data_IF_489152079416
#
_entry.id   IF_489152079416
#
_cell.length_a   1.000
_cell.length_b   1.000
_cell.length_c   1.000
_cell.angle_alpha   90.00
_cell.angle_beta   90.00
_cell.angle_gamma   90.00
#
_symmetry.space_group_name_H-M   'P 1'
#
loop_
_entity.id
_entity.type
_entity.pdbx_description
1 polymer ?
#
# COMPACT_ATOMS: atom_id res chain seq x y z
N UNK A 1 -24.28 -16.25 -23.10
CA UNK A 1 -23.66 -14.35 -22.86
C UNK A 1 -23.81 -13.83 -24.33
N UNK A 2 -23.12 -14.70 -25.30
CA UNK A 2 -22.34 -14.27 -26.68
C UNK A 2 -23.97 -13.95 -27.04
N UNK A 3 -24.89 -14.49 -27.46
CA UNK A 3 -26.54 -13.59 -27.53
C UNK A 3 -26.18 -12.33 -27.72
N UNK A 4 -26.23 -11.59 -26.36
CA UNK A 4 -26.43 -10.30 -25.73
C UNK A 4 -24.97 -9.52 -26.04
N UNK A 5 -23.63 -10.48 -26.04
CA UNK A 5 -22.96 -9.39 -26.22
C UNK A 5 -22.76 -9.39 -28.19
N UNK A 6 -23.51 -9.83 -28.63
CA UNK A 6 -23.93 -9.20 -30.15
C UNK A 6 -24.60 -8.36 -30.71
N UNK A 7 -25.61 -8.12 -29.77
CA UNK A 7 -27.15 -7.28 -29.36
C UNK A 7 -25.92 -5.44 -30.02
N UNK A 8 -24.83 -5.72 -28.82
CA UNK A 8 -24.67 -4.32 -28.62
C UNK A 8 -22.73 -4.49 -28.32
N UNK A 9 -22.00 -5.05 -29.32
CA UNK A 9 -20.62 -5.22 -29.29
C UNK A 9 -19.84 -4.64 -28.75
N UNK A 10 -20.26 -2.95 -29.34
CA UNK A 10 -19.20 -1.64 -29.17
C UNK A 10 -19.66 -0.79 -27.31
N UNK A 11 -20.80 -1.62 -26.67
CA UNK A 11 -20.80 -0.76 -25.31
C UNK A 11 -20.85 -1.94 -24.33
N UNK A 12 -20.74 -3.54 -24.59
CA UNK A 12 -21.05 -4.78 -23.72
C UNK A 12 -19.94 -5.09 -23.91
N UNK A 13 -19.36 -6.22 -22.55
CA UNK A 13 -18.42 -6.66 -22.36
C UNK A 13 -18.17 -8.23 -21.67
N UNK A 14 -18.26 -9.40 -21.90
CA UNK A 14 -18.58 -10.17 -20.91
C UNK A 14 -17.16 -9.76 -19.56
N UNK A 15 -17.43 -9.88 -18.25
CA UNK A 15 -16.73 -9.34 -17.37
C UNK A 15 -15.95 -10.74 -17.06
N UNK A 16 -14.29 -10.59 -16.96
CA UNK A 16 -13.64 -11.77 -16.49
C UNK A 16 -13.57 -12.15 -15.26
N UNK A 17 -14.36 -11.62 -14.40
CA UNK A 17 -14.35 -12.06 -12.85
C UNK A 17 -15.45 -13.99 -12.55
N UNK A 18 -15.29 -14.56 -11.63
CA UNK A 18 -16.08 -15.64 -10.92
C UNK A 18 -17.21 -15.18 -10.52
N UNK A 19 -18.40 -16.01 -10.44
CA UNK A 19 -19.43 -15.84 -9.99
C UNK A 19 -19.31 -16.85 -8.59
N UNK A 20 -19.49 -16.43 -6.54
CA UNK A 20 -19.85 -17.29 -5.96
C UNK A 20 -20.63 -17.10 -5.35
N UNK A 21 -21.90 -18.26 -5.04
CA UNK A 21 -22.75 -18.22 -4.01
C UNK A 21 -22.36 -19.00 -2.89
N UNK A 22 -23.11 -17.97 -1.70
CA UNK A 22 -23.21 -19.07 -0.18
C UNK A 22 -24.79 -19.19 -0.35
N UNK A 23 -25.01 -20.05 0.08
CA UNK A 23 -26.33 -20.55 0.69
C UNK A 23 -26.34 -20.25 1.88
N UNK A 24 -27.20 -19.10 2.22
CA UNK A 24 -26.86 -18.61 3.79
C UNK A 24 -28.06 -20.07 4.85
N UNK A 25 -28.67 -21.14 4.42
CA UNK A 25 -29.08 -21.94 5.29
C UNK A 25 -28.02 -22.75 5.98
N UNK A 26 -26.73 -22.68 4.78
CA UNK A 26 -25.88 -23.92 5.36
C UNK A 26 -24.38 -23.35 6.06
N UNK A 27 -24.70 -21.84 6.30
CA UNK A 27 -23.79 -20.75 7.13
C UNK A 27 -23.65 -21.92 8.54
N UNK A 28 -22.49 -21.90 9.05
CA UNK A 28 -22.27 -22.00 10.71
C UNK A 28 -21.88 -21.18 10.81
N UNK A 29 -22.41 -20.59 12.21
CA UNK A 29 -22.02 -19.63 12.95
C UNK A 29 -20.50 -19.64 13.59
N UNK A 30 -19.56 -18.50 13.53
CA UNK A 30 -18.42 -19.57 14.71
C UNK A 30 -18.64 -18.21 16.08
N UNK A 31 -17.72 -18.96 16.88
CA UNK A 31 -17.89 -17.98 17.93
C UNK A 31 -16.63 -16.76 18.35
N UNK A 32 -17.46 -15.25 18.24
CA UNK A 32 -16.22 -14.41 17.87
C UNK A 32 -15.50 -14.76 19.00
N UNK A 33 -13.97 -13.91 17.69
CA UNK A 33 -12.70 -13.96 18.69
C UNK A 33 -12.72 -12.49 19.25
N UNK A 34 -11.86 -12.61 20.30
CA UNK A 34 -11.21 -10.93 20.68
C UNK A 34 -10.88 -10.51 19.36
N UNK A 35 -11.19 -8.88 19.19
CA UNK A 35 -10.79 -8.59 17.96
C UNK A 35 -10.36 -7.14 18.40
N UNK A 36 -9.10 -6.91 18.24
CA UNK A 36 -9.08 -5.22 18.59
C UNK A 36 -9.38 -3.90 17.59
N UNK A 37 -10.29 -4.77 16.77
CA UNK A 37 -11.06 -3.69 15.75
C UNK A 37 -12.54 -4.26 15.90
N UNK A 38 -13.96 -3.29 15.28
CA UNK A 38 -14.98 -3.65 15.97
C UNK A 38 -15.89 -3.82 13.90
N UNK A 39 -16.89 -4.66 14.22
CA UNK A 39 -17.31 -4.32 12.50
C UNK A 39 -18.83 -3.86 13.32
N UNK A 40 -19.75 -3.04 12.21
CA UNK A 40 -20.52 -2.18 12.03
C UNK A 40 -21.24 -1.78 10.98
N UNK A 41 -22.42 -1.64 11.47
CA UNK A 41 -22.84 -0.38 10.40
C UNK A 41 -22.56 0.85 10.58
N UNK A 42 -22.31 1.46 8.74
CA UNK A 42 -22.10 2.58 9.51
C UNK A 42 -23.36 3.86 9.82
N UNK A 43 -22.97 4.72 10.66
CA UNK A 43 -23.15 5.21 11.38
C UNK A 43 -23.04 6.97 11.43
N UNK A 44 -21.81 7.41 11.05
CA UNK A 44 -21.24 9.22 10.85
C UNK A 44 -20.78 9.27 9.92
N UNK A 45 -21.27 10.46 9.59
CA UNK A 45 -20.36 11.14 8.43
C UNK A 45 -18.50 10.62 8.11
N UNK A 46 -17.99 10.57 9.44
CA UNK A 46 -16.79 10.59 9.42
C UNK A 46 -16.47 8.96 8.65
N UNK A 47 -17.10 8.15 9.51
CA UNK A 47 -17.25 6.86 8.41
C UNK A 47 -17.12 6.75 6.79
N UNK A 48 -18.16 7.40 6.69
CA UNK A 48 -18.12 7.36 4.97
C UNK A 48 -17.26 7.82 4.31
N UNK A 49 -16.30 8.91 4.81
CA UNK A 49 -14.75 9.78 4.57
C UNK A 49 -13.87 8.54 4.83
N UNK A 50 -14.12 7.67 6.10
CA UNK A 50 -13.32 6.51 5.87
C UNK A 50 -13.71 5.51 5.36
N UNK A 51 -14.65 5.05 4.27
CA UNK A 51 -14.61 4.52 3.34
C UNK A 51 -13.77 4.88 2.50
N UNK A 52 -14.17 5.94 1.69
CA UNK A 52 -13.58 6.31 0.78
C UNK A 52 -11.71 6.23 1.05
N UNK A 53 -11.63 6.59 2.47
CA UNK A 53 -9.89 6.48 2.54
C UNK A 53 -9.33 5.27 2.30
N UNK A 54 -10.44 4.02 2.26
CA UNK A 54 -9.64 2.63 2.09
C UNK A 54 -9.70 2.25 0.58
N UNK A 55 -11.11 2.80 0.11
CA UNK A 55 -11.12 2.76 -1.60
C UNK A 55 -9.68 3.33 -2.23
N UNK A 56 -9.56 4.64 -1.56
CA UNK A 56 -8.19 5.07 -2.38
C UNK A 56 -6.92 4.80 -1.68
N UNK A 57 -7.07 3.80 -0.75
CA UNK A 57 -6.17 3.21 -0.80
C UNK A 57 -6.13 1.62 -1.35
N UNK A 58 -6.89 1.55 -2.05
CA UNK A 58 -7.01 0.43 -2.76
C UNK A 58 -6.94 0.52 -4.71
N UNK A 59 -6.69 1.77 -4.76
CA UNK A 59 -6.95 2.06 -6.07
C UNK A 59 -8.55 2.29 -6.69
N UNK A 60 -9.44 1.62 -5.29
CA UNK A 60 -10.63 2.22 -5.85
C UNK A 60 -11.30 3.27 -5.94
N UNK A 61 -12.54 3.22 -6.50
CA UNK A 61 -13.51 4.39 -7.50
C UNK A 61 -13.77 5.55 -5.96
N UNK A 62 -13.47 6.13 -5.40
CA UNK A 62 -14.04 6.98 -4.19
C UNK A 62 -15.97 7.25 -5.11
N UNK A 63 -16.79 7.03 -3.69
CA UNK A 63 -18.38 7.60 -3.76
C UNK A 63 -18.54 9.08 -3.25
N UNK A 64 -19.21 9.88 -3.62
CA UNK A 64 -19.11 11.18 -2.81
C UNK A 64 -19.83 10.69 -1.56
N UNK A 65 -19.51 11.18 -0.36
CA UNK A 65 -19.68 10.97 0.83
C UNK A 65 -20.72 11.29 1.45
N UNK A 66 -21.64 12.20 0.91
CA UNK A 66 -22.84 12.48 0.99
C UNK A 66 -23.83 11.38 0.43
N UNK A 67 -23.24 10.47 -0.53
CA UNK A 67 -24.34 9.61 -1.17
C UNK A 67 -24.02 8.27 -0.02
N UNK A 68 -23.13 8.02 0.24
CA UNK A 68 -22.80 6.85 1.41
C UNK A 68 -23.67 6.69 2.09
N UNK A 69 -23.29 8.38 3.01
CA UNK A 69 -24.54 9.01 4.23
C UNK A 69 -26.01 8.66 4.00
N UNK A 70 -26.45 9.31 2.95
CA UNK A 70 -27.84 8.76 2.79
C UNK A 70 -27.98 7.55 2.84
N UNK A 71 -27.14 6.35 2.85
CA UNK A 71 -27.27 5.32 2.26
C UNK A 71 -27.14 4.21 3.62
N UNK A 72 -26.96 5.09 4.92
CA UNK A 72 -26.67 4.77 6.37
C UNK A 72 -27.64 3.55 6.77
N UNK A 73 -29.59 4.15 6.67
CA UNK A 73 -30.24 3.61 7.19
C UNK A 73 -31.20 2.88 5.76
N UNK A 74 -30.22 2.79 4.61
CA UNK A 74 -30.98 1.66 2.95
C UNK A 74 -31.51 0.88 3.98
N UNK A 75 -32.63 -0.21 3.20
CA UNK A 75 -32.83 -1.26 2.85
C UNK A 75 -32.47 -2.25 1.69
N UNK A 76 -31.73 -0.70 0.76
CA UNK A 76 -31.42 -1.56 -0.20
C UNK A 76 -29.89 -1.74 -0.22
N UNK A 77 -29.03 -1.11 0.26
CA UNK A 77 -27.83 -1.17 0.25
C UNK A 77 -27.21 -1.15 2.35
N UNK A 78 -26.34 -2.01 2.33
CA UNK A 78 -25.92 -2.30 3.81
C UNK A 78 -24.13 -1.71 3.43
N UNK A 79 -23.57 -0.64 4.01
CA UNK A 79 -22.18 -0.43 4.15
C UNK A 79 -21.97 -0.71 5.86
N UNK A 80 -20.82 -1.59 6.09
CA UNK A 80 -20.25 -2.33 6.96
C UNK A 80 -19.17 -1.42 6.92
N UNK A 81 -18.51 -1.36 8.27
CA UNK A 81 -17.16 -0.86 8.29
C UNK A 81 -16.72 -1.33 9.67
N UNK A 82 -14.72 -1.69 9.77
CA UNK A 82 -14.31 -1.97 10.55
C UNK A 82 -13.82 -0.93 11.34
N UNK A 83 -13.48 -0.92 12.31
CA UNK A 83 -13.43 0.63 13.15
C UNK A 83 -11.91 0.10 14.23
N UNK A 84 -10.43 0.36 13.56
CA UNK A 84 -10.05 -0.23 15.16
C UNK A 84 -9.98 0.36 16.33
N UNK A 85 -9.55 -0.24 17.59
CA UNK A 85 -10.51 0.69 18.92
C UNK A 85 -9.30 1.30 19.29
N UNK A 86 -7.97 1.11 18.38
CA UNK A 86 -6.74 2.05 19.34
C UNK A 86 -6.88 3.88 18.38
N UNK A 87 -6.87 3.42 17.06
CA UNK A 87 -7.21 4.87 16.20
C UNK A 87 -8.49 5.73 16.21
N UNK A 88 -9.03 4.19 16.23
CA UNK A 88 -10.92 4.97 15.68
C UNK A 88 -10.78 5.31 14.52
N UNK A 89 -10.07 4.79 13.21
CA UNK A 89 -10.07 4.97 11.71
C UNK A 89 -10.84 3.57 10.94
N UNK A 90 -11.08 3.89 10.36
CA UNK A 90 -11.99 2.86 9.65
C UNK A 90 -11.35 2.05 8.99
N UNK A 91 -10.51 0.69 8.85
CA UNK A 91 -9.45 0.15 8.37
C UNK A 91 -9.99 -1.07 7.33
N UNK A 92 -11.24 -0.65 7.35
CA UNK A 92 -12.03 -2.12 6.17
C UNK A 92 -13.21 -1.31 6.02
N UNK A 93 -14.28 -2.05 4.89
CA UNK A 93 -15.24 -1.46 4.52
C UNK A 93 -15.81 -2.71 3.25
N UNK A 94 -17.35 -3.07 3.56
CA UNK A 94 -18.02 -3.86 2.87
C UNK A 94 -19.59 -3.21 2.57
N UNK A 95 -20.07 -3.72 1.47
CA UNK A 95 -21.06 -3.12 0.69
C UNK A 95 -22.21 -4.42 0.54
N UNK A 96 -23.28 -4.86 0.98
CA UNK A 96 -24.38 -5.33 0.48
C UNK A 96 -25.11 -4.87 0.19
N UNK A 97 -25.98 -6.00 -1.19
CA UNK A 97 -27.73 -5.46 -1.65
C UNK A 97 -28.19 -6.57 -1.30
N UNK A 98 -29.44 -6.07 -0.90
CA UNK A 98 -30.49 -6.77 -0.85
C UNK A 98 -31.49 -6.93 -1.57
N UNK A 99 -31.27 -8.06 -2.70
CA UNK A 99 -31.90 -8.08 -4.01
C UNK A 99 -33.79 -8.16 -3.97
N UNK A 100 -34.32 -8.37 -3.01
CA UNK A 100 -35.61 -8.29 -2.70
C UNK A 100 -36.07 -6.82 -2.81
N UNK A 101 -35.19 -5.94 -1.90
CA UNK A 101 -35.63 -4.60 -1.95
C UNK A 101 -34.92 -4.04 -3.27
N UNK A 102 -34.34 -3.77 -3.37
CA UNK A 102 -33.89 -3.39 -4.85
C UNK A 102 -34.65 -3.73 -6.33
N UNK A 103 -35.29 -5.12 -6.15
CA UNK A 103 -36.05 -5.50 -7.89
C UNK A 103 -36.73 -6.76 -7.33
N UNK A 104 -37.16 -7.14 -6.10
CA UNK A 104 -37.92 -8.09 -5.80
C UNK A 104 -37.45 -9.33 -6.48
N UNK A 105 -36.48 -9.48 -6.18
CA UNK A 105 -35.95 -10.91 -6.37
C UNK A 105 -36.50 -12.35 -6.04
N UNK A 106 -37.14 -13.11 -6.93
CA UNK A 106 -38.06 -14.15 -6.55
C UNK A 106 -36.97 -15.48 -5.74
N UNK A 107 -35.99 -15.04 -5.86
CA UNK A 107 -34.97 -16.49 -5.38
C UNK A 107 -34.51 -15.38 -4.03
N UNK A 108 -34.76 -14.70 -3.38
CA UNK A 108 -34.96 -14.35 -2.30
C UNK A 108 -33.14 -13.96 -2.24
N UNK A 109 -32.68 -13.56 -2.98
CA UNK A 109 -31.28 -13.30 -2.92
C UNK A 109 -30.60 -12.31 -2.03
N UNK A 110 -29.39 -11.82 -2.42
CA UNK A 110 -28.37 -10.75 -1.71
C UNK A 110 -27.00 -10.90 -2.27
N UNK A 111 -25.92 -9.81 -2.34
CA UNK A 111 -24.66 -9.77 -2.87
C UNK A 111 -23.74 -9.52 -1.68
N UNK A 112 -22.91 -9.51 -1.67
CA UNK A 112 -21.46 -8.65 -1.62
C UNK A 112 -20.95 -7.42 -2.99
N UNK A 113 -21.77 -6.48 -2.85
CA UNK A 113 -20.67 -5.76 -3.67
C UNK A 113 -19.56 -5.19 -3.82
N UNK A 114 -19.01 -4.85 -2.61
CA UNK A 114 -17.61 -4.20 -2.32
C UNK A 114 -17.23 -4.63 -1.06
N UNK A 115 -15.99 -4.85 -0.95
CA UNK A 115 -15.29 -5.41 0.04
C UNK A 115 -13.82 -5.07 0.15
N UNK A 116 -13.29 -4.09 1.03
CA UNK A 116 -11.92 -3.37 1.02
C UNK A 116 -11.23 -3.17 2.09
N UNK A 117 -10.15 -3.48 2.42
CA UNK A 117 -9.12 -3.64 3.96
C UNK A 117 -8.37 -2.75 3.50
N UNK A 118 -7.88 -1.58 4.70
CA UNK A 118 -6.85 -1.10 4.17
C UNK A 118 -5.43 -1.87 4.35
N UNK A 119 -4.80 -1.40 3.38
CA UNK A 119 -3.05 -2.17 2.95
C UNK A 119 -2.38 -1.92 4.13
N UNK A 120 -2.29 -0.71 4.49
CA UNK A 120 -1.68 -0.32 5.84
C UNK A 120 -2.03 -0.93 7.43
N UNK A 121 -3.54 -1.55 7.79
CA UNK A 121 -3.68 -1.74 8.80
C UNK A 121 -2.84 -3.09 9.69
N UNK A 122 -2.83 -2.81 10.77
CA UNK A 122 -1.86 -4.22 11.05
C UNK A 122 -2.95 -5.48 11.48
N UNK A 123 -4.07 -5.13 11.87
CA UNK A 123 -5.13 -6.76 11.70
C UNK A 123 -5.25 -7.31 10.86
N UNK A 124 -4.95 -8.74 11.23
CA UNK A 124 -5.39 -9.36 10.69
C UNK A 124 -6.91 -10.12 10.53
N UNK A 125 -7.58 -10.89 9.39
CA UNK A 125 -8.59 -10.84 9.44
C UNK A 125 -9.73 -10.12 8.93
N UNK A 126 -9.69 -8.62 8.90
CA UNK A 126 -10.52 -7.68 8.78
C UNK A 126 -11.46 -7.73 7.38
N UNK A 127 -10.82 -8.44 6.56
CA UNK A 127 -12.72 -8.61 5.64
C UNK A 127 -12.60 -10.23 6.01
N UNK A 128 -12.27 -11.00 6.37
CA UNK A 128 -13.01 -12.21 6.98
C UNK A 128 -14.08 -11.54 8.06
N UNK A 129 -14.31 -10.71 8.68
CA UNK A 129 -14.90 -10.37 9.79
C UNK A 129 -16.06 -9.62 8.81
N UNK A 130 -15.61 -8.90 7.79
CA UNK A 130 -16.66 -8.03 6.77
C UNK A 130 -17.29 -9.20 6.58
N UNK A 131 -16.96 -9.75 5.97
CA UNK A 131 -18.38 -10.84 4.71
C UNK A 131 -19.35 -11.46 5.80
N UNK A 132 -18.34 -11.69 7.15
CA UNK A 132 -19.31 -13.16 7.85
C UNK A 132 -20.43 -11.73 8.37
N UNK A 133 -20.05 -10.77 8.46
CA UNK A 133 -21.05 -9.63 9.18
C UNK A 133 -21.90 -9.66 8.37
N UNK A 134 -21.53 -9.42 6.92
CA UNK A 134 -23.10 -9.32 6.10
C UNK A 134 -23.80 -10.61 5.47
N UNK A 135 -23.01 -11.75 5.98
CA UNK A 135 -23.65 -13.06 5.86
C UNK A 135 -24.65 -13.22 6.84
N UNK A 136 -24.42 -12.61 8.00
CA UNK A 136 -25.22 -12.81 9.15
C UNK A 136 -26.29 -11.63 9.11
N UNK A 137 -26.20 -10.24 8.45
CA UNK A 137 -27.26 -9.24 8.30
C UNK A 137 -28.14 -10.26 7.27
N UNK A 138 -27.59 -10.82 6.51
CA UNK A 138 -28.71 -11.03 5.75
C UNK A 138 -29.30 -12.40 5.56
N UNK A 139 -29.12 -13.45 6.28
CA UNK A 139 -29.50 -14.26 6.96
C UNK A 139 -30.45 -14.10 8.24
N UNK A 140 -30.26 -13.18 8.99
CA UNK A 140 -31.02 -12.59 9.58
C UNK A 140 -32.28 -11.62 9.09
N UNK A 141 -32.18 -11.16 7.81
CA UNK A 141 -33.22 -10.60 7.21
C UNK A 141 -34.17 -11.47 6.06
N UNK A 142 -33.40 -12.91 6.77
CA UNK A 142 -34.16 -14.29 5.97
C UNK A 142 -34.11 -13.96 4.08
N UNK A 143 -32.71 -14.01 3.71
CA UNK A 143 -32.40 -14.32 2.53
C UNK A 143 -31.63 -15.52 2.40
N UNK A 144 -31.94 -16.35 0.98
CA UNK A 144 -31.82 -17.38 0.51
C UNK A 144 -30.04 -17.57 0.52
N UNK A 145 -29.82 -16.76 -0.03
CA UNK A 145 -27.92 -16.78 -0.88
C UNK A 145 -27.69 -15.56 -0.41
N UNK A 146 -25.84 -15.57 -0.75
CA UNK A 146 -25.76 -14.24 -0.91
C UNK A 146 -24.11 -14.64 -2.09
N UNK A 147 -24.37 -13.95 -3.51
CA UNK A 147 -23.78 -13.58 -4.25
C UNK A 147 -22.76 -12.69 -4.16
N UNK A 148 -21.20 -13.04 -4.93
CA UNK A 148 -20.49 -11.96 -4.75
C UNK A 148 -19.61 -12.55 -6.61
N UNK A 149 -19.07 -11.51 -7.00
CA UNK A 149 -18.15 -11.73 -8.05
C UNK A 149 -16.61 -10.95 -7.97
N UNK A 150 -15.86 -11.74 -8.02
CA UNK A 150 -14.25 -11.22 -8.06
C UNK A 150 -13.31 -11.95 -9.35
N UNK A 151 -12.49 -11.18 -9.38
CA UNK A 151 -11.55 -11.38 -10.85
C UNK A 151 -11.00 -12.32 -10.99
N UNK A 152 -10.84 -13.09 -11.57
CA UNK A 152 -10.16 -14.54 -11.57
C UNK A 152 -9.10 -14.55 -11.60
N UNK A 153 -8.25 -13.48 -11.22
CA UNK A 153 -6.71 -13.30 -10.59
C UNK A 153 -7.02 -13.43 -9.53
N UNK A 154 -7.65 -12.45 -8.73
CA UNK A 154 -7.44 -12.19 -7.23
C UNK A 154 -7.84 -13.98 -6.50
N UNK A 155 -6.55 -14.18 -6.47
CA UNK A 155 -6.20 -15.75 -5.52
C UNK A 155 -6.05 -15.33 -3.85
N UNK A 156 -6.25 -14.21 -3.62
CA UNK A 156 -6.30 -13.66 -1.88
C UNK A 156 -8.26 -13.84 -1.54
N UNK A 157 -8.87 -13.06 -2.55
CA UNK A 157 -10.19 -13.06 -1.81
C UNK A 157 -10.64 -14.02 -2.39
N UNK A 158 -10.52 -14.97 -3.23
CA UNK A 158 -10.90 -16.11 -3.71
C UNK A 158 -10.58 -17.41 -2.38
N UNK A 159 -9.61 -17.37 -2.05
CA UNK A 159 -9.47 -17.92 -0.48
C UNK A 159 -10.23 -17.87 0.08
N UNK A 160 -10.19 -16.23 0.85
CA UNK A 160 -11.26 -16.30 1.51
C UNK A 160 -12.59 -16.45 1.12
N UNK A 161 -12.94 -16.59 0.22
CA UNK A 161 -14.52 -16.81 -0.52
C UNK A 161 -14.97 -18.53 0.26
N UNK A 162 -13.73 -19.16 -0.57
CA UNK A 162 -13.97 -20.60 -0.59
C UNK A 162 -13.80 -21.03 0.89
N UNK A 163 -12.95 -20.67 1.76
CA UNK A 163 -13.02 -20.92 3.31
C UNK A 163 -13.94 -20.53 3.99
N UNK A 164 -14.70 -19.31 3.69
CA UNK A 164 -16.15 -18.62 4.23
C UNK A 164 -17.04 -19.90 3.36
N UNK A 165 -16.95 -20.32 2.80
CA UNK A 165 -18.30 -21.86 2.25
C UNK A 165 -18.79 -21.39 0.90
N UNK A 166 -18.38 -20.26 -0.09
CA UNK A 166 -18.92 -20.04 -1.22
C UNK A 166 -18.42 -20.80 -2.07
N UNK A 167 -19.67 -20.89 -2.96
CA UNK A 167 -19.09 -21.81 -4.12
C UNK A 167 -19.17 -20.99 -5.92
N UNK A 168 -18.36 -21.86 -6.63
CA UNK A 168 -18.53 -21.38 -7.63
C UNK A 168 -19.51 -21.70 -8.64
N UNK A 169 -20.02 -20.96 -8.86
CA UNK A 169 -21.41 -21.07 -9.93
C UNK A 169 -21.19 -20.60 -11.04
N UNK A 170 -21.71 -21.02 -11.94
CA UNK A 170 -21.90 -20.91 -13.37
C UNK A 170 -23.08 -19.66 -14.34
N UNK A 171 -21.89 -18.65 -13.74
CA UNK A 171 -23.13 -17.11 -13.60
C UNK A 171 -22.04 -16.31 -14.58
N UNK A 172 -22.43 -15.55 -15.62
CA UNK A 172 -21.63 -15.13 -16.06
C UNK A 172 -22.34 -12.88 -15.62
N UNK A 173 -21.32 -12.49 -15.96
CA UNK A 173 -21.48 -10.89 -15.73
C UNK A 173 -21.19 -10.36 -16.88
N UNK A 174 -22.27 -9.53 -17.61
CA UNK A 174 -22.30 -8.39 -18.80
C UNK A 174 -22.31 -7.57 -18.10
N UNK A 175 -21.05 -6.53 -18.68
CA UNK A 175 -20.78 -4.95 -18.01
C UNK A 175 -21.10 -3.89 -19.64
N UNK A 176 -21.37 -2.64 -19.32
CA UNK A 176 -21.33 -1.66 -20.29
C UNK A 176 -20.08 -1.14 -19.81
N UNK A 177 -19.47 -0.88 -21.34
CA UNK A 177 -17.84 -0.74 -21.35
C UNK A 177 -18.00 0.99 -20.75
N UNK A 178 -16.99 1.54 -19.91
CA UNK A 178 -17.25 2.84 -19.20
C UNK A 178 -15.41 2.89 -19.39
N UNK A 179 -15.26 4.55 -18.89
CA UNK A 179 -13.46 4.23 -18.40
C UNK A 179 -13.21 3.93 -16.70
N UNK A 180 -14.01 3.13 -16.57
CA UNK A 180 -13.73 2.52 -15.08
C UNK A 180 -13.44 1.26 -15.40
N UNK A 181 -13.90 0.44 -16.19
CA UNK A 181 -13.68 -0.88 -16.50
C UNK A 181 -12.86 -1.07 -17.94
N UNK A 182 -12.20 0.03 -18.35
CA UNK A 182 -11.83 -0.25 -19.39
C UNK A 182 -10.02 -0.85 -19.78
N UNK A 183 -9.56 -1.66 -18.37
CA UNK A 183 -8.87 -2.21 -18.03
C UNK A 183 -9.09 -4.00 -18.37
N UNK A 184 -10.58 -3.77 -18.14
CA UNK A 184 -11.20 -5.55 -18.29
C UNK A 184 -11.43 -5.73 -19.68
N UNK A 185 -11.56 -4.99 -20.50
CA UNK A 185 -11.83 -4.87 -22.07
C UNK A 185 -11.01 -4.90 -23.04
N UNK A 186 -10.22 -3.68 -22.99
CA UNK A 186 -8.68 -3.09 -23.64
C UNK A 186 -7.49 -4.74 -23.59
N UNK A 187 -6.75 -4.43 -24.98
CA UNK A 187 -5.92 -5.41 -24.49
C UNK A 187 -4.97 -4.42 -24.18
N UNK A 188 -4.19 -5.64 -22.69
CA UNK A 188 -2.59 -4.69 -22.41
C UNK A 188 -1.53 -4.41 -23.50
N UNK A 189 -1.69 -3.55 -24.04
CA UNK A 189 -0.62 -2.87 -24.91
C UNK A 189 0.67 -2.81 -23.99
N UNK A 190 1.73 -3.63 -25.03
CA UNK A 190 2.96 -3.62 -24.77
C UNK A 190 4.10 -2.86 -23.75
N UNK A 191 3.43 -2.79 -22.40
CA UNK A 191 3.95 -2.22 -21.20
C UNK A 191 4.55 -3.50 -20.41
N UNK A 192 4.98 -4.89 -20.93
CA UNK A 192 5.08 -5.57 -19.96
C UNK A 192 7.19 -5.53 -19.95
N UNK A 193 7.55 -5.07 -18.51
CA UNK A 193 8.29 -4.03 -18.41
C UNK A 193 8.47 -2.70 -17.81
N UNK A 194 7.74 -1.53 -17.88
CA UNK A 194 7.75 -0.78 -17.42
C UNK A 194 7.78 -1.04 -15.69
N UNK A 195 8.53 -0.32 -15.28
CA UNK A 195 8.14 -0.18 -13.63
C UNK A 195 6.89 0.73 -13.28
N UNK A 196 6.61 0.54 -11.98
CA UNK A 196 5.74 0.82 -11.62
C UNK A 196 5.28 2.49 -11.56
N UNK A 197 6.49 3.50 -11.88
CA UNK A 197 6.64 4.78 -11.40
C UNK A 197 6.08 5.24 -13.15
N UNK A 198 6.94 4.18 -13.89
CA UNK A 198 6.30 4.79 -15.05
C UNK A 198 4.81 4.24 -15.56
N UNK A 199 4.61 3.11 -15.20
CA UNK A 199 3.43 2.59 -15.36
C UNK A 199 2.00 3.91 -14.51
N UNK A 200 2.47 4.38 -13.67
CA UNK A 200 1.61 5.43 -13.18
C UNK A 200 1.33 6.28 -13.86
N UNK A 201 2.03 7.43 -14.46
CA UNK A 201 2.08 8.37 -15.56
C UNK A 201 1.95 7.74 -16.77
N UNK A 202 1.98 6.45 -17.39
CA UNK A 202 1.06 6.50 -18.89
C UNK A 202 0.09 6.01 -18.53
N UNK A 203 -0.73 5.36 -17.62
CA UNK A 203 -2.18 4.86 -17.26
C UNK A 203 -2.53 6.16 -17.17
N UNK A 204 -2.34 7.18 -16.19
CA UNK A 204 -2.83 8.49 -16.78
C UNK A 204 -2.76 9.55 -17.93
N UNK A 205 -1.82 9.01 -18.32
CA UNK A 205 -1.93 9.68 -19.20
C UNK A 205 -2.72 9.49 -20.67
N UNK A 206 -2.88 7.88 -20.73
CA UNK A 206 -3.96 7.55 -21.66
C UNK A 206 -5.37 7.66 -21.38
N UNK A 207 -5.81 8.14 -19.86
CA UNK A 207 -6.68 8.37 -19.52
C UNK A 207 -7.05 9.54 -19.65
N UNK A 208 -6.17 10.48 -20.10
CA UNK A 208 -6.64 11.69 -20.23
C UNK A 208 -6.12 11.71 -22.48
N UNK A 209 -6.27 10.18 -22.58
CA UNK A 209 -6.16 11.10 -24.19
C UNK A 209 -5.02 11.06 -24.68
N UNK A 210 -3.50 11.28 -24.07
CA UNK A 210 -1.87 11.59 -24.72
C UNK A 210 -1.76 10.23 -24.99
N UNK A 211 -1.09 10.32 -26.06
CA UNK A 211 -0.40 9.03 -26.56
C UNK A 211 0.64 9.26 -26.20
N UNK A 212 1.02 7.46 -25.23
CA UNK A 212 2.19 6.78 -24.81
C UNK A 212 2.85 5.66 -25.98
N UNK A 213 4.09 6.59 -26.01
CA UNK A 213 5.18 5.45 -26.88
C UNK A 213 5.99 5.19 -26.14
N UNK A 214 6.21 4.05 -25.96
CA UNK A 214 7.32 3.34 -24.94
C UNK A 214 8.65 2.82 -25.91
N UNK A 215 9.67 3.57 -25.51
CA UNK A 215 10.80 3.70 -26.21
C UNK A 215 11.74 2.52 -25.83
N UNK A 216 11.90 2.32 -24.72
CA UNK A 216 12.22 1.03 -24.07
C UNK A 216 12.46 0.53 -22.81
N UNK A 217 11.16 -0.12 -22.65
CA UNK A 217 10.62 -0.71 -21.54
C UNK A 217 11.67 -0.93 -19.93
N UNK A 218 12.65 -1.69 -20.16
CA UNK A 218 13.55 -2.26 -19.25
C UNK A 218 14.61 -1.06 -18.81
N UNK A 219 14.48 0.08 -19.29
CA UNK A 219 15.40 1.54 -19.32
C UNK A 219 14.65 2.17 -18.59
N UNK A 220 13.08 1.83 -18.83
CA UNK A 220 11.88 2.93 -17.95
C UNK A 220 11.93 4.32 -19.26
N UNK A 221 11.99 4.01 -20.31
CA UNK A 221 11.65 5.44 -20.86
C UNK A 221 10.78 5.15 -22.05
N UNK A 222 10.02 6.57 -21.75
CA UNK A 222 8.69 6.62 -22.73
C UNK A 222 8.50 7.89 -23.52
N UNK A 223 7.80 8.05 -24.10
CA UNK A 223 7.56 9.51 -24.99
C UNK A 223 5.82 9.42 -25.04
N UNK A 224 5.16 10.69 -24.47
CA UNK A 224 4.11 11.26 -24.23
C UNK A 224 3.61 12.02 -25.34
N UNK A 225 2.97 11.92 -25.86
CA UNK A 225 2.39 12.67 -27.17
C UNK A 225 1.11 13.38 -27.01
N UNK A 226 0.96 14.99 -26.89
CA UNK A 226 -0.43 15.38 -27.17
C UNK A 226 -0.05 16.44 -28.24
N UNK A 227 -1.49 16.49 -29.15
CA UNK A 227 -1.15 18.25 -29.79
C UNK A 227 -0.08 18.61 -30.51
N UNK A 228 0.41 17.36 -31.25
CA UNK A 228 2.08 17.58 -32.10
C UNK A 228 3.05 17.92 -30.88
N UNK A 229 3.24 18.22 -29.77
CA UNK A 229 4.21 18.29 -28.92
C UNK A 229 4.24 16.96 -28.44
N UNK A 230 5.75 16.32 -27.79
CA UNK A 230 5.82 15.30 -27.38
C UNK A 230 6.94 15.43 -26.24
N UNK A 231 6.84 14.51 -25.27
CA UNK A 231 7.96 15.14 -24.06
C UNK A 231 8.49 13.70 -23.95
N UNK A 232 9.85 13.56 -23.58
CA UNK A 232 10.44 12.40 -23.42
C UNK A 232 10.75 11.93 -21.52
N UNK A 233 10.23 10.73 -21.24
CA UNK A 233 10.21 10.40 -19.91
C UNK A 233 11.06 9.20 -19.69
N UNK A 234 11.57 9.24 -18.69
CA UNK A 234 12.24 7.91 -18.00
C UNK A 234 12.19 7.72 -16.66
N UNK A 235 11.05 6.82 -16.26
CA UNK A 235 10.19 6.66 -14.99
C UNK A 235 9.43 7.84 -14.16
N UNK A 236 9.79 8.17 -13.75
CA UNK A 236 8.97 9.76 -13.39
C UNK A 236 9.44 11.24 -13.62
N UNK A 237 10.68 10.64 -14.32
CA UNK A 237 11.43 12.05 -14.38
C UNK A 237 11.23 12.11 -15.87
N UNK A 238 11.35 13.64 -16.51
CA UNK A 238 10.99 14.01 -17.88
C UNK A 238 12.02 15.19 -18.18
N UNK A 239 11.89 15.39 -19.73
CA UNK A 239 13.38 16.15 -19.95
C UNK A 239 13.66 18.05 -19.22
N UNK A 240 12.12 18.04 -18.71
CA UNK A 240 12.37 18.97 -17.62
C UNK A 240 13.47 19.41 -16.71
N UNK A 241 13.26 18.60 -16.21
CA UNK A 241 14.64 17.85 -15.08
C UNK A 241 15.86 17.94 -15.72
N UNK A 242 17.04 19.15 -15.05
CA UNK A 242 18.11 19.76 -16.15
C UNK A 242 19.06 18.38 -15.39
N UNK A 243 19.86 18.21 -16.42
CA UNK A 243 20.98 17.56 -15.39
C UNK A 243 21.63 17.72 -13.87
N UNK A 244 22.18 19.16 -14.03
CA UNK A 244 22.32 19.96 -13.04
C UNK A 244 21.57 19.55 -12.06
N UNK A 245 20.64 19.65 -12.23
CA UNK A 245 19.27 19.76 -10.55
C UNK A 245 19.65 17.96 -10.77
N UNK A 246 19.47 16.71 -11.73
CA UNK A 246 20.08 15.73 -10.91
C UNK A 246 21.21 15.44 -10.58
N UNK A 247 21.95 15.78 -10.85
CA UNK A 247 23.58 15.95 -10.48
C UNK A 247 23.80 16.55 -8.92
N UNK A 248 22.93 17.68 -8.60
CA UNK A 248 23.24 18.09 -7.07
C UNK A 248 22.19 17.69 -6.38
N UNK A 249 21.26 16.81 -7.12
CA UNK A 249 20.57 15.80 -5.88
C UNK A 249 21.11 14.57 -5.35
N UNK A 250 22.09 14.00 -6.73
CA UNK A 250 22.67 12.56 -6.69
C UNK A 250 23.89 13.16 -5.29
N UNK A 251 24.61 14.06 -5.01
CA UNK A 251 25.47 14.53 -4.42
C UNK A 251 25.31 14.92 -3.02
N UNK A 252 25.15 14.12 -1.92
CA UNK A 252 24.19 14.33 -0.31
C UNK A 252 25.27 15.67 -0.32
N UNK A 253 26.47 15.72 -0.39
CA UNK A 253 27.14 17.15 0.26
C UNK A 253 26.89 17.92 -0.39
N UNK A 254 26.83 18.74 -1.95
CA UNK A 254 25.88 19.35 -2.82
C UNK A 254 24.76 20.07 -2.03
N UNK A 255 23.79 18.94 -2.57
CA UNK A 255 22.30 19.30 -1.90
C UNK A 255 21.84 19.64 -0.39
N UNK A 256 23.12 19.17 0.66
CA UNK A 256 23.26 20.48 1.93
C UNK A 256 23.39 21.28 1.91
N UNK A 257 24.71 21.51 1.08
CA UNK A 257 25.12 23.26 0.96
C UNK A 257 24.31 24.25 -0.03
N UNK A 258 23.53 23.51 -0.75
CA UNK A 258 22.74 24.30 -1.82
C UNK A 258 21.69 24.77 -0.10
N UNK A 259 20.82 23.88 -0.12
CA UNK A 259 19.84 24.20 1.07
C UNK A 259 20.28 24.85 2.45
N UNK A 260 20.96 24.62 2.80
CA UNK A 260 21.93 25.35 3.85
C UNK A 260 21.82 26.91 3.37
N UNK A 261 22.78 27.37 1.70
CA UNK A 261 22.61 28.78 1.49
C UNK A 261 21.22 28.99 1.20
N UNK A 262 20.17 28.55 0.92
CA UNK A 262 18.96 29.15 1.11
C UNK A 262 18.32 29.06 2.58
N UNK A 263 19.34 29.08 3.55
CA UNK A 263 18.49 29.21 4.96
C UNK A 263 17.92 27.93 5.23
N UNK A 264 17.85 27.30 4.75
CA UNK A 264 17.07 25.47 5.24
C UNK A 264 18.08 25.49 6.65
N UNK A 265 17.35 24.40 7.39
CA UNK A 265 17.70 23.90 8.43
C UNK A 265 18.44 22.65 8.26
N UNK A 266 19.50 21.99 7.92
CA UNK A 266 20.38 20.53 7.60
C UNK A 266 20.98 20.45 9.06
N UNK A 267 21.37 19.39 8.79
CA UNK A 267 22.21 18.74 9.95
C UNK A 267 23.65 18.57 9.65
N UNK A 268 24.26 18.84 10.73
CA UNK A 268 25.94 18.96 10.86
C UNK A 268 26.38 17.89 9.95
N UNK A 269 27.12 17.95 9.39
CA UNK A 269 28.35 17.20 7.66
C UNK A 269 29.98 17.39 7.80
N UNK A 270 30.74 16.30 7.93
CA UNK A 270 31.46 16.02 7.65
C UNK A 270 32.22 15.07 6.90
N UNK A 271 33.66 15.09 5.50
CA UNK A 271 33.91 13.69 5.51
C UNK A 271 34.80 13.00 6.57
N UNK A 272 34.58 11.37 6.37
CA UNK A 272 35.08 10.98 6.96
C UNK A 272 36.51 11.01 6.68
N UNK A 273 37.24 11.36 7.67
CA UNK A 273 38.86 11.21 7.66
C UNK A 273 39.86 10.39 8.60
N UNK A 274 40.11 11.04 9.08
CA UNK A 274 41.23 10.10 10.78
C UNK A 274 40.22 10.15 11.43
N UNK A 275 40.31 8.46 12.00
CA UNK A 275 39.93 8.07 13.66
C UNK A 275 39.83 9.05 14.56
N UNK A 276 40.48 10.21 14.71
CA UNK A 276 40.50 11.24 15.98
C UNK A 276 39.40 12.14 15.32
N UNK A 277 39.35 12.79 14.52
CA UNK A 277 38.68 13.62 13.49
C UNK A 277 37.02 13.27 13.45
N UNK A 278 36.97 12.04 13.11
CA UNK A 278 35.98 11.22 13.26
C UNK A 278 35.08 10.83 14.73
N UNK A 279 35.78 10.69 15.56
CA UNK A 279 35.01 10.59 16.59
C UNK A 279 34.93 11.93 17.49
N UNK A 280 35.84 12.89 17.04
CA UNK A 280 35.52 14.35 17.71
C UNK A 280 34.21 14.78 17.37
N UNK A 281 33.93 14.66 15.71
CA UNK A 281 32.57 14.82 14.96
C UNK A 281 31.06 14.02 16.15
N UNK A 282 31.68 13.10 16.46
CA UNK A 282 30.60 11.91 17.15
C UNK A 282 30.26 12.96 18.48
N UNK A 283 31.42 12.54 19.61
CA UNK A 283 31.30 13.16 21.05
C UNK A 283 30.75 14.58 20.55
N UNK A 284 31.07 15.48 19.54
CA UNK A 284 30.01 16.90 19.21
C UNK A 284 28.58 16.65 19.12
N UNK A 285 28.24 15.67 18.40
CA UNK A 285 26.62 15.40 18.40
C UNK A 285 25.86 14.17 19.04
N UNK A 286 26.59 13.80 19.69
CA UNK A 286 26.62 12.32 20.29
C UNK A 286 25.81 11.06 19.74
N UNK A 287 24.78 11.41 18.61
CA UNK A 287 24.81 10.31 17.92
C UNK A 287 24.82 10.91 15.75
N UNK A 288 25.40 9.94 15.21
CA UNK A 288 25.70 10.36 14.13
C UNK A 288 25.89 9.30 12.71
N UNK A 289 24.89 9.55 12.18
CA UNK A 289 25.33 9.22 10.41
C UNK A 289 26.10 9.10 9.53
N UNK A 290 26.36 7.60 9.47
CA UNK A 290 27.80 7.19 8.57
C UNK A 290 26.87 7.09 7.08
N UNK A 291 27.26 7.41 5.74
CA UNK A 291 27.03 7.70 4.75
C UNK A 291 27.45 7.41 3.44
N UNK A 292 27.62 6.83 2.01
CA UNK A 292 28.16 7.34 1.02
C UNK A 292 27.55 8.51 0.31
N UNK A 293 28.38 9.32 -0.12
CA UNK A 293 28.31 10.47 -0.78
C UNK A 293 27.19 10.15 -1.66
N UNK A 294 27.60 9.13 -2.91
CA UNK A 294 26.60 9.32 -3.56
C UNK A 294 25.72 7.80 -3.27
N UNK A 295 24.61 7.94 -4.14
CA UNK A 295 23.98 6.54 -4.05
C UNK A 295 22.50 6.48 -3.36
N UNK A 296 21.96 5.03 -3.38
CA UNK A 296 20.14 5.73 -3.02
C UNK A 296 19.62 4.13 -2.37
N UNK A 297 18.05 4.40 -2.15
CA UNK A 297 17.94 3.60 -1.40
C UNK A 297 18.32 2.97 0.15
N UNK A 298 19.48 3.83 0.45
CA UNK A 298 20.18 3.64 2.34
C UNK A 298 21.16 2.18 1.88
N UNK A 299 21.53 1.97 0.99
CA UNK A 299 22.81 1.09 0.51
C UNK A 299 24.20 1.59 1.36
N UNK A 300 24.63 0.85 2.69
CA UNK A 300 25.44 1.58 2.92
C UNK A 300 25.23 2.39 4.33
N UNK A 301 24.08 2.64 4.44
CA UNK A 301 24.14 3.44 5.59
C UNK A 301 23.61 3.32 7.06
N UNK A 302 24.78 4.12 7.74
CA UNK A 302 24.48 3.46 9.67
C UNK A 302 24.14 4.28 10.10
N UNK A 303 22.65 4.30 10.82
CA UNK A 303 22.13 5.33 11.60
C UNK A 303 22.25 5.02 13.14
N UNK A 304 22.52 6.56 14.06
CA UNK A 304 22.16 6.47 15.69
C UNK A 304 23.96 6.04 16.10
N UNK A 305 24.61 5.87 15.58
CA UNK A 305 26.06 5.56 15.96
C UNK A 305 26.20 6.51 17.07
N UNK A 306 26.53 5.94 18.19
CA UNK A 306 26.86 6.36 19.11
C UNK A 306 28.38 5.37 19.91
N UNK A 307 28.72 5.28 19.42
CA UNK A 307 30.37 4.30 20.09
C UNK A 307 31.19 4.32 18.74
N UNK A 308 32.67 4.36 19.47
CA UNK A 308 33.54 4.24 18.23
C UNK A 308 33.89 3.26 17.49
N UNK A 309 33.92 2.10 18.19
CA UNK A 309 34.05 0.89 17.72
C UNK A 309 32.75 0.58 16.62
N UNK A 310 31.86 1.20 16.61
CA UNK A 310 30.49 0.93 15.92
C UNK A 310 30.62 2.09 14.66
N UNK A 311 31.63 3.22 15.19
CA UNK A 311 31.75 4.20 13.79
C UNK A 311 32.47 3.89 13.05
N UNK A 312 33.51 2.82 13.51
CA UNK A 312 34.74 2.25 12.30
C UNK A 312 34.43 1.29 11.68
N UNK A 313 33.40 0.57 12.12
CA UNK A 313 32.52 -0.53 11.05
C UNK A 313 31.37 -0.19 10.41
N UNK A 314 31.01 0.57 10.46
CA UNK A 314 30.04 1.32 9.69
C UNK A 314 30.99 2.34 8.53
N UNK A 315 32.05 2.98 8.67
CA UNK A 315 33.05 3.53 7.82
C UNK A 315 33.52 2.90 6.97
N UNK A 316 33.37 1.45 7.32
CA UNK A 316 34.29 0.31 6.67
C UNK A 316 33.20 -0.71 5.65
N UNK A 317 32.03 -0.57 6.29
CA UNK A 317 30.92 -1.05 5.48
C UNK A 317 30.62 0.37 4.67
N UNK A 318 30.26 1.09 4.69
CA UNK A 318 29.79 2.08 3.76
C UNK A 318 30.78 2.28 2.69
N UNK A 319 32.13 2.24 2.70
CA UNK A 319 33.52 1.68 1.69
C UNK A 319 33.07 1.01 0.63
N UNK A 320 32.44 -0.04 0.64
CA UNK A 320 31.90 -0.72 -0.08
C UNK A 320 30.72 -0.35 -1.17
N UNK A 321 30.41 0.78 -0.68
CA UNK A 321 29.75 1.37 -1.65
C UNK A 321 29.82 3.18 -2.20
N UNK A 322 31.20 3.32 -1.83
CA UNK A 322 31.75 4.41 -2.25
C UNK A 322 33.06 4.96 -1.78
N UNK A 323 33.95 5.80 -2.19
CA UNK A 323 35.17 6.21 -1.51
C UNK A 323 34.90 7.15 -0.79
N UNK A 324 33.93 7.84 -0.91
CA UNK A 324 33.65 9.06 -0.17
C UNK A 324 32.64 8.97 0.89
N UNK A 325 32.91 9.11 2.16
CA UNK A 325 32.28 8.45 3.25
C UNK A 325 32.13 9.95 3.90
N UNK A 326 30.46 10.02 4.57
CA UNK A 326 29.71 11.37 5.17
C UNK A 326 29.86 11.12 6.39
N UNK A 327 29.54 11.70 7.51
CA UNK A 327 29.71 11.86 8.83
C UNK A 327 28.58 12.84 9.03
N UNK A 328 27.25 12.37 9.28
CA UNK A 328 25.95 13.39 9.12
C UNK A 328 25.54 13.56 11.19
N UNK A 329 25.43 14.76 11.41
CA UNK A 329 24.61 14.46 12.75
C UNK A 329 23.03 13.37 12.50
N UNK A 330 22.82 12.61 13.22
CA UNK A 330 21.56 12.06 13.76
C UNK A 330 20.73 12.81 14.18
N UNK A 331 19.23 13.05 13.90
CA UNK A 331 18.33 14.06 14.09
C UNK A 331 17.09 12.95 14.24
N UNK A 332 16.81 12.74 15.91
CA UNK A 332 15.30 12.33 16.05
C UNK A 332 14.07 12.74 15.45
N UNK A 333 13.34 12.17 15.07
CA UNK A 333 12.46 12.34 14.27
C UNK A 333 11.42 11.58 13.47
N UNK A 334 10.41 11.68 12.92
CA UNK A 334 9.69 11.66 12.17
C UNK A 334 9.87 11.60 10.31
N UNK A 335 9.98 10.53 9.53
CA UNK A 335 10.44 10.97 8.24
C UNK A 335 9.38 11.38 7.16
N UNK A 336 8.92 12.42 7.27
CA UNK A 336 8.13 13.44 6.25
C UNK A 336 8.64 13.39 4.91
N UNK A 337 7.93 12.41 3.71
CA UNK A 337 8.31 12.46 2.76
C UNK A 337 7.56 13.56 1.88
N UNK A 338 7.89 14.66 0.97
CA UNK A 338 7.24 15.80 0.65
C UNK A 338 7.35 15.85 -0.88
N UNK A 339 6.12 15.52 -1.96
CA UNK A 339 6.01 15.56 -3.55
C UNK A 339 5.93 16.97 -3.62
N UNK A 340 6.95 17.99 -4.70
CA UNK A 340 6.83 19.60 -5.00
C UNK A 340 6.57 18.85 -6.15
N UNK A 341 5.63 19.69 -6.96
CA UNK A 341 5.16 19.86 -8.15
C UNK A 341 4.97 20.93 -8.70
N UNK A 342 5.52 22.02 -9.99
CA UNK A 342 4.97 23.22 -10.37
C UNK A 342 5.38 23.81 -9.19
N UNK A 343 6.11 24.42 -7.48
CA UNK A 343 6.43 24.96 -6.92
C UNK A 343 5.39 25.07 -6.09
N UNK A 344 4.45 23.69 -6.20
CA UNK A 344 3.20 23.14 -5.12
C UNK A 344 3.90 21.78 -4.57
N UNK A 345 3.48 21.90 -2.97
CA UNK A 345 2.93 20.83 -2.76
C UNK A 345 1.78 19.90 -3.08
N UNK A 346 2.51 19.07 -3.54
CA UNK A 346 1.41 17.78 -4.39
C UNK A 346 0.72 16.92 -3.26
N UNK A 347 1.69 16.34 -3.02
CA UNK A 347 1.52 15.30 -1.12
C UNK A 347 2.30 15.59 0.01
N UNK A 348 2.07 14.69 0.76
CA UNK A 348 3.20 14.38 1.80
C UNK A 348 2.42 13.52 2.96
N UNK A 349 3.34 12.59 2.69
CA UNK A 349 3.29 11.52 3.59
C UNK A 349 4.53 10.93 4.69
N UNK A 350 4.55 10.20 6.25
CA UNK A 350 4.92 10.05 6.78
C UNK A 350 5.26 8.59 7.21
N UNK A 351 6.39 8.43 6.57
CA UNK A 351 7.38 6.54 6.11
C UNK A 351 7.63 6.44 7.91
N UNK A 352 6.93 4.91 8.22
CA UNK A 352 7.03 4.22 9.30
C UNK A 352 7.92 2.56 9.31
N UNK A 353 9.00 2.76 9.93
CA UNK A 353 9.50 1.36 9.83
C UNK A 353 8.68 0.08 9.95
N UNK A 354 9.19 -0.73 9.33
CA UNK A 354 8.79 -1.73 9.38
C UNK A 354 8.10 -2.29 10.50
N UNK A 355 6.61 -3.11 10.92
CA UNK A 355 6.45 -3.70 12.14
C UNK A 355 6.01 -4.76 12.23
N UNK A 356 5.78 -5.82 13.05
CA UNK A 356 4.85 -7.31 13.22
C UNK A 356 3.96 -6.99 14.68
N UNK A 357 3.18 -7.20 14.49
CA UNK A 357 1.99 -7.24 15.49
C UNK A 357 2.03 -9.19 16.53
N UNK A 358 2.21 -9.30 17.59
CA UNK A 358 2.31 -10.22 17.90
C UNK A 358 1.07 -11.11 17.77
N UNK A 359 0.74 -12.51 17.72
CA UNK A 359 -0.48 -13.13 17.76
C UNK A 359 -0.59 -14.09 18.81
N UNK A 360 -0.15 -14.01 19.60
CA UNK A 360 0.01 -14.65 20.77
C UNK A 360 0.31 -16.74 20.24
N UNK A 361 0.82 -16.98 18.90
CA UNK A 361 0.61 -18.52 18.38
C UNK A 361 2.22 -18.37 17.84
N UNK A 362 2.18 -17.13 16.68
CA UNK A 362 3.36 -17.64 15.06
C UNK A 362 4.70 -16.73 16.14
N UNK A 363 5.59 -17.69 15.75
CA UNK A 363 6.97 -16.63 15.96
C UNK A 363 7.22 -15.61 15.29
N UNK A 364 8.37 -14.70 15.92
CA UNK A 364 8.48 -13.36 15.28
C UNK A 364 9.24 -13.55 13.84
N UNK A 365 10.00 -14.69 13.02
CA UNK A 365 9.92 -14.52 11.80
C UNK A 365 8.89 -15.55 10.61
N UNK A 366 7.76 -16.54 11.93
CA UNK A 366 6.84 -16.29 10.72
C UNK A 366 5.60 -14.91 10.91
N UNK A 367 5.60 -14.32 11.96
CA UNK A 367 4.68 -12.98 11.56
C UNK A 367 5.48 -12.22 10.50
N UNK A 368 7.28 -12.38 10.53
CA UNK A 368 7.48 -11.02 9.42
C UNK A 368 7.50 -11.83 8.05
N UNK A 369 7.46 -13.02 8.30
CA UNK A 369 7.18 -13.90 6.68
C UNK A 369 5.28 -13.42 6.02
N UNK A 370 4.78 -13.08 7.04
CA UNK A 370 2.84 -13.00 7.19
C UNK A 370 3.28 -11.91 6.03
N UNK A 371 3.79 -10.61 7.11
CA UNK A 371 3.44 -9.26 6.87
C UNK A 371 3.99 -9.17 5.69
N UNK A 372 5.25 -9.72 5.51
CA UNK A 372 5.99 -9.75 4.08
C UNK A 372 5.28 -9.86 2.87
N UNK A 373 4.59 -11.27 3.06
CA UNK A 373 3.69 -11.73 1.87
C UNK A 373 2.47 -10.91 1.55
N UNK A 374 2.13 -10.25 2.83
CA UNK A 374 0.71 -9.22 2.70
C UNK A 374 1.22 -7.78 1.98
N UNK A 375 2.70 -7.50 2.39
CA UNK A 375 3.09 -5.79 1.63
C UNK A 375 3.66 -6.27 -0.04
N UNK A 376 4.06 -7.35 0.07
CA UNK A 376 4.45 -7.73 -1.44
C UNK A 376 2.79 -7.54 -2.17
N UNK A 377 2.03 -8.37 -1.95
CA UNK A 377 0.87 -8.72 -2.10
C UNK A 377 -0.18 -7.14 -2.51
N UNK A 378 0.40 -5.88 -1.71
CA UNK A 378 -0.07 -4.79 -1.77
C UNK A 378 0.27 -3.92 -2.58
N UNK A 379 1.96 -4.21 -2.67
CA UNK A 379 2.83 -2.92 -3.30
C UNK A 379 3.21 -3.83 -5.06
N UNK A 380 2.33 -4.90 -4.96
CA UNK A 380 3.01 -5.63 -6.79
C UNK A 380 4.22 -6.41 -6.58
N UNK A 381 4.68 -6.42 -5.51
CA UNK A 381 6.35 -7.45 -4.98
C UNK A 381 7.31 -6.63 -4.52
N UNK A 382 7.01 -5.12 -4.48
CA UNK A 382 8.41 -4.49 -4.29
C UNK A 382 8.57 -4.03 -2.97
N UNK A 383 7.88 -4.76 -1.60
CA UNK A 383 7.70 -4.70 -0.47
C UNK A 383 7.75 -6.05 0.23
N UNK A 384 8.79 -6.09 0.81
CA UNK A 384 9.46 -7.19 1.87
C UNK A 384 10.05 -7.07 2.61
N UNK A 385 9.59 -7.39 4.15
CA UNK A 385 11.04 -7.13 5.21
C UNK A 385 12.33 -8.49 4.97
N UNK A 386 13.11 -8.36 4.49
CA UNK A 386 13.79 -8.86 4.78
C UNK A 386 14.38 -9.50 5.91
N UNK A 387 14.90 -10.43 5.92
CA UNK A 387 15.52 -12.03 7.07
C UNK A 387 17.43 -11.37 6.60
N UNK A 388 17.87 -10.16 7.42
CA UNK A 388 18.96 -9.97 7.40
C UNK A 388 19.49 -9.24 8.77
N UNK A 389 20.60 -9.68 8.67
CA UNK A 389 21.23 -8.70 10.27
C UNK A 389 21.08 -8.00 10.49
N UNK A 390 20.24 -6.96 9.64
CA UNK A 390 19.45 -5.91 10.57
C UNK A 390 18.30 -5.75 11.31
N UNK A 391 17.48 -7.06 9.92
CA UNK A 391 16.09 -7.27 10.87
C UNK A 391 16.61 -8.22 12.39
N UNK A 392 17.72 -8.99 12.83
CA UNK A 392 18.12 -9.62 13.12
C UNK A 392 18.34 -8.79 14.36
N UNK A 393 19.20 -7.73 14.50
CA UNK A 393 19.69 -6.72 15.34
C UNK A 393 18.55 -5.77 15.46
N UNK A 394 17.70 -5.51 14.98
CA UNK A 394 16.34 -5.10 15.46
C UNK A 394 15.42 -5.56 16.50
N UNK A 395 15.39 -7.47 16.14
CA UNK A 395 14.69 -7.94 16.96
C UNK A 395 15.32 -8.25 18.43
N UNK A 396 16.54 -8.34 18.08
CA UNK A 396 18.18 -8.19 19.64
C UNK A 396 17.54 -7.78 20.39
N UNK A 397 17.80 -6.26 19.66
CA UNK A 397 17.94 -4.92 20.79
C UNK A 397 16.44 -4.71 21.12
N UNK A 398 15.70 -5.54 21.41
CA UNK A 398 13.94 -5.50 21.25
C UNK A 398 13.56 -6.25 22.56
N UNK A 399 14.90 -7.32 22.87
CA UNK A 399 14.88 -8.43 23.45
C UNK A 399 14.21 -9.72 23.27
N UNK A 400 14.24 -9.78 22.34
CA UNK A 400 13.19 -11.28 21.40
C UNK A 400 14.63 -11.76 20.45
N UNK A 401 13.96 -13.35 20.27
CA UNK A 401 14.59 -13.80 18.80
C UNK A 401 13.53 -14.16 18.18
N UNK A 402 14.01 -14.73 16.79
CA UNK A 402 13.49 -14.36 15.59
C UNK A 402 12.14 -15.95 15.67
N UNK A 403 12.74 -16.90 16.46
CA UNK A 403 11.92 -18.26 17.15
C UNK A 403 10.76 -17.54 18.61
N UNK A 404 11.01 -16.99 18.98
CA UNK A 404 10.38 -16.68 20.20
C UNK A 404 8.67 -16.41 19.61
N UNK A 405 7.76 -16.90 20.45
CA UNK A 405 6.00 -16.19 20.06
C UNK A 405 5.85 -14.81 20.44
N UNK A 406 6.16 -14.12 19.61
CA UNK A 406 5.50 -12.80 20.30
C UNK A 406 4.28 -12.16 21.03
N UNK A 407 4.25 -11.86 21.92
CA UNK A 407 2.74 -11.91 23.04
C UNK A 407 1.83 -11.36 22.52
N UNK A 408 -0.04 -11.40 22.48
CA UNK A 408 -0.57 -11.15 21.76
C UNK A 408 -0.71 -9.56 21.50
N UNK A 409 -0.71 -9.10 20.82
CA UNK A 409 -0.95 -7.55 20.27
C UNK A 409 0.25 -6.71 20.77
N UNK A 410 1.85 -7.44 21.20
CA UNK A 410 2.71 -7.03 21.15
C UNK A 410 3.19 -6.45 19.90
N UNK A 411 3.32 -4.96 19.53
CA UNK A 411 3.62 -3.92 18.29
C UNK A 411 5.91 -4.67 18.96
N UNK A 412 6.12 -4.66 17.64
CA UNK A 412 7.58 -5.02 17.42
C UNK A 412 8.09 -4.65 16.28
N UNK A 413 9.42 -3.56 16.45
CA UNK A 413 9.92 -3.08 15.14
C UNK A 413 10.78 -3.55 14.80
N UNK A 414 10.88 -4.13 13.62
CA UNK A 414 11.96 -5.20 13.05
C UNK A 414 12.72 -4.58 12.00
N UNK A 415 12.76 -3.14 11.64
CA UNK A 415 14.17 -2.50 10.69
C UNK A 415 13.98 -1.06 11.48
N UNK A 416 14.98 -0.60 11.58
CA UNK A 416 15.20 0.74 12.00
C UNK A 416 15.16 2.04 10.56
N UNK A 417 15.58 1.22 9.55
CA UNK A 417 14.74 2.49 8.10
C UNK A 417 13.59 2.75 7.83
N UNK A 418 12.98 3.26 7.52
CA UNK A 418 11.36 3.58 7.51
C UNK A 418 11.41 3.36 5.65
N UNK A 419 12.00 2.56 4.74
CA UNK A 419 12.09 2.14 3.98
C UNK A 419 10.66 1.37 3.32
N UNK A 420 10.41 1.74 2.30
CA UNK A 420 8.94 1.22 1.68
C UNK A 420 9.74 -0.23 1.28
N UNK A 421 10.36 -0.34 0.56
CA UNK A 421 10.88 -1.91 -0.19
C UNK A 421 11.48 -3.02 1.10
N UNK A 422 11.69 -2.10 2.31
CA UNK A 422 11.80 -3.33 3.19
C UNK A 422 11.01 -3.05 4.14
N UNK A 423 9.57 -3.26 3.72
CA UNK A 423 8.42 -3.48 4.29
C UNK A 423 7.79 -2.12 4.99
N UNK A 424 8.49 -1.04 5.03
CA UNK A 424 7.69 0.33 5.95
C UNK A 424 7.05 0.38 5.57
N UNK A 425 5.84 1.46 6.03
CA UNK A 425 4.18 1.98 5.33
C UNK A 425 4.69 3.94 5.65
N UNK A 426 3.93 3.72 4.62
CA UNK A 426 3.36 5.27 3.90
C UNK A 426 2.27 6.13 4.77
N UNK A 427 2.17 6.69 5.45
CA UNK A 427 0.84 7.35 5.88
C UNK A 427 0.78 8.39 5.50
N UNK A 428 -0.67 8.90 4.99
CA UNK A 428 -0.78 10.10 4.14
C UNK A 428 -1.15 11.16 5.13
N UNK A 429 -0.49 12.52 4.88
CA UNK A 429 -0.30 13.61 5.78
C UNK A 429 -0.95 15.30 4.90
N UNK A 430 -1.08 14.77 3.73
CA UNK A 430 -1.08 15.74 2.58
C UNK A 430 -2.42 16.71 3.22
#
# INVERSE_FOLDING_TARGET
>A
PHVILAQAPQTLFLDPSHTYRLWLNAYRQRAPRPQRFSVRRLRTRTDAAGVNHVYEARQMVPVAPEFIWKQRASRQLSYIVAEDHKSGEIIGTATGVDHVSVFDDPDGGSSLWCLAVDPQTEHPGVGEALVRYLIEHYLARGRAFMDLSVLHNNRQAIALYEKLGFQRVPVFVVKRRNAINEALYTAPDGEEGLNPYARIITNEARRRGIQVHVLDAEQGYFRLSLGGRSVTCREALCELTSAVAMSRCQDKYVTQRVLKKHGLSVPAQCFATTPEQNQAFMEEHEAIVVKPLLGEQGQGIAVNITDPDQLQAAINRARNFGDRILLEQYCPGEDLRIVVIGYEIAAAAIRQPARIVGDGVLSVAELIEKQSRRRAAATGGESRIPLDDETERCVTAAGFGLQDILPYGRSLRVRSTANLHTGGTIHDVT
#
